data_IF_345500383021
#
_entry.id   IF_345500383021
#
_cell.length_a   1.000
_cell.length_b   1.000
_cell.length_c   1.000
_cell.angle_alpha   90.00
_cell.angle_beta   90.00
_cell.angle_gamma   90.00
#
_symmetry.space_group_name_H-M   'P 1'
#
loop_
_entity.id
_entity.type
_entity.pdbx_description
1 polymer ?
#
# COMPACT_ATOMS: atom_id res chain seq x y z
N UNK A 1 -4.95 -36.59 -10.33
CA UNK A 1 -4.27 -35.12 -11.45
C UNK A 1 -3.19 -34.71 -10.59
N UNK A 2 -2.31 -34.82 -10.93
CA UNK A 2 -1.20 -33.61 -10.50
C UNK A 2 -1.52 -32.05 -10.58
N UNK A 3 -1.10 -31.47 -9.73
CA UNK A 3 -1.03 -29.57 -10.15
C UNK A 3 -0.10 -29.34 -9.14
N UNK A 4 0.47 -28.02 -10.00
CA UNK A 4 1.77 -26.88 -9.25
C UNK A 4 0.41 -25.89 -8.99
N UNK A 5 0.93 -25.65 -7.87
CA UNK A 5 -0.27 -24.44 -7.55
C UNK A 5 0.68 -23.01 -7.51
N UNK A 6 0.50 -22.43 -8.04
CA UNK A 6 1.91 -21.38 -8.27
C UNK A 6 0.97 -19.84 -7.14
N UNK A 7 1.45 -19.17 -6.23
CA UNK A 7 0.97 -18.38 -5.47
C UNK A 7 1.29 -17.12 -5.92
N UNK A 8 0.30 -16.10 -6.17
CA UNK A 8 0.63 -14.62 -6.10
C UNK A 8 0.01 -13.65 -5.04
N UNK A 9 1.09 -12.94 -5.16
CA UNK A 9 0.36 -11.94 -3.69
C UNK A 9 1.97 -10.77 -3.56
N UNK A 10 0.77 -10.26 -2.60
CA UNK A 10 2.55 -9.07 -1.57
C UNK A 10 2.76 -9.94 -0.64
N UNK A 11 4.25 -9.58 -0.31
CA UNK A 11 4.71 -9.49 1.52
C UNK A 11 3.47 -9.18 2.41
N UNK A 12 3.65 -10.25 3.21
CA UNK A 12 2.30 -9.74 4.26
C UNK A 12 0.79 -10.59 3.72
N UNK A 13 0.68 -11.30 2.72
CA UNK A 13 -0.76 -11.43 1.78
C UNK A 13 -0.82 -12.99 1.99
N UNK A 14 -0.49 -13.52 3.42
CA UNK A 14 -0.71 -15.10 3.74
C UNK A 14 -0.30 -16.14 3.03
N UNK A 15 0.43 -15.78 1.86
CA UNK A 15 0.74 -17.04 1.25
C UNK A 15 1.50 -18.30 1.51
N UNK A 16 2.64 -18.37 2.66
CA UNK A 16 3.14 -19.54 3.34
C UNK A 16 2.18 -19.77 4.13
N UNK A 17 1.14 -19.29 5.23
CA UNK A 17 0.28 -19.70 5.77
C UNK A 17 -0.38 -21.01 5.40
N UNK A 18 -1.03 -20.08 4.06
CA UNK A 18 -2.05 -21.06 3.16
C UNK A 18 -1.54 -22.43 2.67
N UNK A 19 -0.08 -22.34 2.53
CA UNK A 19 0.79 -23.44 1.42
C UNK A 19 1.41 -24.24 2.69
N UNK A 20 1.68 -23.75 4.04
CA UNK A 20 1.92 -24.60 5.19
C UNK A 20 0.96 -25.44 5.67
N UNK A 21 -0.57 -24.45 5.65
CA UNK A 21 -2.00 -25.43 6.05
C UNK A 21 -2.02 -26.51 4.83
N UNK A 22 -1.94 -26.24 3.34
CA UNK A 22 -2.37 -26.98 2.73
C UNK A 22 -1.42 -27.99 2.73
N UNK A 23 -0.17 -28.18 2.97
CA UNK A 23 0.70 -29.66 3.18
C UNK A 23 0.41 -30.16 4.05
N UNK A 24 -0.46 -29.64 5.45
CA UNK A 24 -0.16 -30.08 7.00
C UNK A 24 -1.54 -31.00 6.52
N UNK A 25 -2.79 -30.19 5.86
CA UNK A 25 -3.99 -31.09 6.30
C UNK A 25 -3.78 -32.40 4.75
N UNK A 26 -2.55 -32.18 4.32
CA UNK A 26 -2.86 -33.28 2.90
C UNK A 26 -0.92 -33.81 3.43
N UNK A 27 -0.85 -34.58 4.39
CA UNK A 27 0.43 -35.06 4.47
C UNK A 27 1.02 -35.99 3.45
N UNK A 28 2.14 -35.65 2.88
CA UNK A 28 3.04 -36.58 1.83
C UNK A 28 2.50 -36.40 0.36
N UNK A 29 1.15 -35.81 0.27
CA UNK A 29 0.45 -35.44 -0.93
C UNK A 29 1.27 -34.17 -1.82
N UNK A 30 1.65 -32.97 -0.80
CA UNK A 30 2.14 -31.83 -1.63
C UNK A 30 3.28 -31.60 -1.48
N UNK A 31 4.35 -30.89 -1.38
CA UNK A 31 5.16 -30.43 -1.63
C UNK A 31 5.78 -28.88 -1.95
N UNK A 32 5.69 -28.19 -0.53
CA UNK A 32 5.85 -26.73 -0.51
C UNK A 32 7.61 -26.26 -1.03
N UNK A 33 7.61 -25.61 -2.28
CA UNK A 33 9.13 -25.19 -2.49
C UNK A 33 8.88 -23.71 -3.12
N UNK A 34 9.59 -23.27 -2.20
CA UNK A 34 9.65 -21.97 -1.76
C UNK A 34 11.39 -21.11 -1.60
N UNK A 35 11.32 -19.50 -2.77
CA UNK A 35 12.91 -19.51 -2.68
C UNK A 35 13.48 -18.91 -1.32
N UNK A 36 13.00 -17.94 -0.75
CA UNK A 36 13.45 -17.98 0.83
C UNK A 36 13.67 -18.86 1.57
N UNK A 37 13.04 -19.54 1.65
CA UNK A 37 13.47 -21.17 2.52
C UNK A 37 14.87 -21.43 1.82
N UNK A 38 14.86 -21.56 0.82
CA UNK A 38 16.15 -21.90 -0.28
C UNK A 38 17.31 -20.90 -0.12
N UNK A 39 17.22 -19.87 -0.32
CA UNK A 39 18.10 -19.01 -0.26
C UNK A 39 18.77 -18.62 1.63
N UNK A 40 17.72 -19.04 2.61
CA UNK A 40 18.14 -19.46 4.03
C UNK A 40 19.03 -20.68 4.04
N UNK A 41 18.68 -21.46 3.47
CA UNK A 41 18.88 -23.00 3.42
C UNK A 41 20.68 -22.90 2.42
N UNK A 42 20.75 -22.29 1.54
CA UNK A 42 22.19 -22.25 0.95
C UNK A 42 22.73 -21.59 1.34
N UNK A 43 22.50 -20.08 1.32
CA UNK A 43 22.94 -18.94 1.36
C UNK A 43 23.18 -17.66 2.89
N UNK A 44 22.22 -18.54 3.78
CA UNK A 44 22.00 -18.15 5.19
C UNK A 44 20.90 -16.84 4.77
N UNK A 45 20.21 -16.37 3.39
CA UNK A 45 19.28 -15.70 3.48
C UNK A 45 20.33 -14.31 2.44
N UNK A 46 21.73 -14.48 2.66
CA UNK A 46 22.56 -13.55 1.39
C UNK A 46 21.98 -13.54 -0.03
N UNK A 47 21.75 -12.60 -0.73
CA UNK A 47 21.64 -12.41 -1.52
C UNK A 47 22.47 -11.92 -2.85
N UNK A 48 22.75 -12.26 -4.12
CA UNK A 48 23.60 -12.04 -4.84
C UNK A 48 22.85 -12.84 -6.92
N UNK A 49 23.55 -11.89 -7.55
CA UNK A 49 23.03 -12.51 -8.60
C UNK A 49 23.11 -13.79 -8.96
N UNK A 50 24.43 -14.05 -8.77
CA UNK A 50 24.78 -15.78 -8.08
C UNK A 50 24.03 -16.61 -8.19
N UNK A 51 23.79 -16.14 -6.67
CA UNK A 51 23.08 -16.90 -5.64
C UNK A 51 21.44 -17.14 -6.29
N UNK A 52 21.20 -16.02 -6.81
CA UNK A 52 19.78 -16.09 -7.47
C UNK A 52 19.24 -17.30 -8.70
N UNK A 53 20.44 -17.02 -9.74
CA UNK A 53 20.75 -17.68 -10.45
C UNK A 53 20.64 -19.58 -10.03
N UNK A 54 21.37 -20.18 -9.15
CA UNK A 54 21.37 -21.25 -8.48
C UNK A 54 19.82 -21.34 -7.67
N UNK A 55 19.26 -20.57 -6.85
CA UNK A 55 17.97 -20.90 -6.37
C UNK A 55 17.26 -21.52 -6.94
N UNK A 56 16.95 -20.55 -8.39
CA UNK A 56 16.13 -20.74 -9.39
C UNK A 56 15.78 -22.41 -9.83
N UNK A 57 17.61 -22.44 -10.32
CA UNK A 57 17.92 -24.22 -10.77
C UNK A 57 17.55 -24.94 -9.91
N UNK A 58 17.89 -25.09 -8.34
CA UNK A 58 17.82 -26.03 -7.70
C UNK A 58 15.75 -26.06 -7.55
N UNK A 59 15.20 -24.97 -7.57
CA UNK A 59 13.51 -25.14 -6.76
C UNK A 59 13.02 -25.63 -8.54
N UNK A 60 13.39 -25.38 -9.68
CA UNK A 60 13.31 -26.30 -10.69
C UNK A 60 13.25 -28.08 -10.83
N UNK A 61 14.49 -28.35 -10.18
CA UNK A 61 14.82 -29.64 -10.05
C UNK A 61 14.07 -29.98 -8.79
N UNK A 62 13.48 -29.47 -8.20
CA UNK A 62 12.99 -30.21 -6.76
C UNK A 62 11.52 -29.96 -6.98
N UNK A 63 10.59 -29.27 -8.47
CA UNK A 63 9.47 -29.19 -8.61
C UNK A 63 9.53 -30.96 -9.59
N UNK A 64 10.48 -30.66 -10.69
CA UNK A 64 10.24 -32.09 -11.51
C UNK A 64 10.32 -33.48 -10.31
N UNK A 65 11.31 -33.02 -9.44
CA UNK A 65 11.73 -34.22 -8.88
C UNK A 65 10.10 -34.85 -7.88
N UNK A 66 9.40 -33.67 -7.05
CA UNK A 66 7.95 -33.95 -6.49
C UNK A 66 6.81 -34.64 -7.68
N UNK A 67 7.12 -34.30 -8.63
CA UNK A 67 6.17 -34.55 -9.91
C UNK A 67 6.37 -35.93 -9.76
N UNK A 68 7.44 -36.05 -10.54
CA UNK A 68 7.93 -37.58 -10.84
C UNK A 68 7.80 -38.37 -9.78
N UNK A 69 7.47 -38.07 -8.04
CA UNK A 69 7.36 -38.33 -7.19
C UNK A 69 5.54 -39.21 -6.87
N UNK A 70 4.92 -38.65 -8.02
CA UNK A 70 3.03 -38.73 -7.80
C UNK A 70 3.08 -37.47 -7.19
N UNK A 71 3.89 -36.62 -6.66
CA UNK A 71 3.29 -35.69 -5.23
C UNK A 71 2.39 -34.05 -6.57
N UNK A 72 1.84 -32.97 -5.65
CA UNK A 72 1.23 -31.88 -5.74
C UNK A 72 3.09 -31.12 -5.12
N UNK A 73 2.80 -29.79 -6.25
CA UNK A 73 3.41 -29.08 -5.52
C UNK A 73 2.93 -27.39 -5.55
N UNK A 74 3.73 -27.35 -4.73
CA UNK A 74 2.81 -25.49 -4.12
C UNK A 74 4.47 -24.82 -4.71
N UNK A 75 4.25 -23.51 -4.98
CA UNK A 75 5.41 -22.15 -5.31
C UNK A 75 4.77 -21.39 -4.72
N UNK A 76 5.53 -20.85 -3.38
CA UNK A 76 4.80 -20.08 -2.77
C UNK A 76 5.48 -18.16 -2.13
N UNK A 77 6.63 -18.46 -3.78
CA UNK A 77 6.88 -17.00 -3.80
C UNK A 77 5.99 -16.32 -4.05
N UNK A 78 6.46 -14.59 -3.89
CA UNK A 78 5.36 -13.85 -4.32
C UNK A 78 4.67 -13.70 -6.21
N UNK A 79 5.83 -14.30 -6.97
CA UNK A 79 5.34 -14.38 -8.07
C UNK A 79 4.36 -13.25 -9.18
N UNK A 80 4.53 -11.82 -8.48
CA UNK A 80 4.18 -10.70 -9.21
C UNK A 80 4.53 -10.71 -10.24
N UNK A 81 5.53 -11.18 -10.95
CA UNK A 81 5.98 -10.66 -12.38
C UNK A 81 5.68 -12.05 -13.14
N UNK A 82 5.33 -11.91 -14.02
CA UNK A 82 4.91 -13.45 -15.40
C UNK A 82 6.19 -14.05 -15.15
N UNK A 83 7.32 -13.47 -15.38
CA UNK A 83 8.57 -14.20 -15.49
C UNK A 83 8.42 -15.43 -15.21
N UNK A 84 8.01 -15.70 -13.54
CA UNK A 84 8.28 -16.82 -13.16
C UNK A 84 7.25 -18.02 -13.34
N UNK A 85 5.83 -17.36 -13.64
CA UNK A 85 4.64 -18.35 -13.95
C UNK A 85 4.70 -19.25 -15.80
N UNK A 86 5.44 -18.12 -16.11
CA UNK A 86 5.85 -18.69 -17.97
C UNK A 86 6.73 -19.82 -17.30
N UNK A 87 7.99 -19.70 -16.61
CA UNK A 87 9.03 -20.53 -16.69
C UNK A 87 8.74 -21.80 -16.19
N UNK A 88 7.80 -21.95 -15.16
CA UNK A 88 7.13 -23.02 -14.22
C UNK A 88 5.93 -23.51 -15.17
N UNK A 89 5.31 -22.87 -16.35
CA UNK A 89 4.36 -23.33 -17.64
C UNK A 89 5.39 -24.13 -17.94
N UNK A 90 6.31 -23.33 -18.44
CA UNK A 90 7.09 -24.59 -19.67
C UNK A 90 7.81 -25.76 -18.82
N UNK A 91 8.15 -25.78 -17.98
CA UNK A 91 8.67 -26.51 -17.15
C UNK A 91 7.51 -28.06 -16.92
N UNK A 92 6.98 -27.36 -16.71
CA UNK A 92 5.01 -28.39 -16.31
C UNK A 92 5.18 -29.23 -18.08
N UNK A 93 5.16 -28.44 -18.92
CA UNK A 93 4.81 -28.84 -20.04
C UNK A 93 5.58 -29.58 -20.88
N UNK A 94 7.01 -29.64 -20.41
CA UNK A 94 8.44 -30.52 -20.90
C UNK A 94 7.68 -31.92 -19.96
N UNK A 95 8.08 -31.47 -18.61
CA UNK A 95 7.55 -32.67 -18.01
C UNK A 95 6.41 -33.46 -18.56
N UNK A 96 5.60 -33.09 -18.43
CA UNK A 96 3.77 -33.67 -19.29
C UNK A 96 3.89 -34.46 -20.49
N UNK A 97 4.97 -33.95 -21.40
CA UNK A 97 5.58 -34.08 -22.88
C UNK A 97 6.48 -35.61 -22.37
N UNK A 98 7.54 -35.09 -21.45
CA UNK A 98 8.73 -36.82 -21.33
C UNK A 98 7.64 -38.02 -20.49
N UNK A 99 6.54 -37.45 -20.51
CA UNK A 99 6.63 -38.36 -19.54
C UNK A 99 5.14 -38.95 -19.73
N UNK A 100 4.58 -38.30 -20.63
CA UNK A 100 2.88 -38.80 -21.10
C UNK A 100 2.30 -38.39 -19.45
N UNK A 101 2.37 -37.60 -19.26
CA UNK A 101 1.21 -36.85 -17.72
C UNK A 101 0.71 -35.67 -18.37
N UNK A 102 -0.26 -35.60 -17.17
CA UNK A 102 -1.40 -34.17 -17.64
C UNK A 102 -1.27 -33.35 -16.30
N UNK A 103 -0.12 -33.32 -15.75
CA UNK A 103 0.08 -32.01 -14.76
C UNK A 103 -0.39 -30.84 -15.18
N UNK A 104 -1.51 -29.94 -14.22
CA UNK A 104 -2.15 -28.57 -14.77
C UNK A 104 -1.25 -27.61 -13.33
N UNK A 105 -1.52 -26.56 -13.84
CA UNK A 105 -0.36 -25.45 -13.46
C UNK A 105 -1.92 -24.22 -13.24
N UNK A 106 -1.94 -24.10 -11.43
CA UNK A 106 -3.06 -22.85 -11.20
C UNK A 106 -2.12 -21.95 -10.66
N UNK A 107 -2.63 -20.61 -10.47
CA UNK A 107 -2.05 -19.50 -10.45
C UNK A 107 -3.33 -19.21 -9.27
N UNK A 108 -3.24 -19.40 -7.41
CA UNK A 108 -3.57 -18.52 -7.19
C UNK A 108 -3.04 -17.08 -6.14
N UNK A 109 -4.38 -16.45 -6.98
CA UNK A 109 -4.09 -15.30 -6.36
C UNK A 109 -4.57 -15.24 -4.56
N UNK A 110 -3.64 -14.18 -3.87
CA UNK A 110 -4.22 -13.28 -2.74
C UNK A 110 -4.62 -12.53 -2.74
N UNK A 111 -6.03 -12.30 -2.39
CA UNK A 111 -7.00 -11.62 -2.36
C UNK A 111 -6.71 -10.87 -0.73
N UNK A 112 -5.69 -10.33 -0.87
CA UNK A 112 -5.53 -9.31 0.73
C UNK A 112 -4.81 -7.85 0.22
N UNK A 113 -5.28 -6.65 1.16
CA UNK A 113 -5.34 -5.51 0.50
C UNK A 113 -4.05 -4.95 1.04
N UNK A 114 -3.52 -3.70 0.20
CA UNK A 114 -2.36 -3.19 0.79
C UNK A 114 -2.11 -3.08 2.06
N UNK A 115 -2.85 -2.62 2.94
CA UNK A 115 -2.38 -1.89 4.56
C UNK A 115 -3.06 -3.50 5.09
N UNK A 116 -3.26 -4.40 4.87
CA UNK A 116 -3.12 -5.43 5.64
C UNK A 116 -1.78 -6.02 5.09
N UNK A 117 -1.10 -5.92 4.51
CA UNK A 117 0.21 -6.96 3.89
C UNK A 117 0.73 -6.02 4.98
N UNK A 118 1.03 -4.67 4.49
CA UNK A 118 1.84 -3.81 5.70
C UNK A 118 2.09 -4.05 7.10
N UNK A 119 0.57 -3.89 7.26
CA UNK A 119 0.42 -4.02 8.83
C UNK A 119 0.53 -5.61 9.27
N UNK A 120 0.55 -6.86 8.35
CA UNK A 120 0.84 -8.25 8.67
C UNK A 120 2.63 -8.23 8.45
N UNK A 121 3.24 -7.64 7.65
CA UNK A 121 4.56 -7.37 7.94
C UNK A 121 5.09 -6.75 9.04
N UNK A 122 4.55 -5.98 9.49
CA UNK A 122 5.29 -4.78 10.48
C UNK A 122 5.35 -5.91 12.24
N UNK A 123 4.71 -7.41 11.93
CA UNK A 123 4.18 -8.21 12.97
C UNK A 123 5.49 -8.83 12.52
N UNK A 124 6.34 -9.06 11.40
CA UNK A 124 7.38 -9.92 11.19
C UNK A 124 8.82 -9.17 11.67
N UNK A 125 9.25 -10.46 12.04
CA UNK A 125 10.74 -10.52 12.50
C UNK A 125 11.94 -10.83 11.33
N UNK A 126 13.24 -10.52 11.55
CA UNK A 126 14.77 -10.48 10.92
C UNK A 126 14.06 -10.65 9.69
N UNK A 127 14.65 -11.22 8.84
CA UNK A 127 14.64 -11.53 7.16
C UNK A 127 13.41 -11.68 6.52
N UNK A 128 12.42 -11.91 7.35
CA UNK A 128 10.80 -12.23 7.10
C UNK A 128 10.10 -10.82 6.84
N UNK A 129 10.89 -9.74 6.97
CA UNK A 129 10.20 -8.17 7.49
C UNK A 129 10.65 -7.39 6.18
N UNK A 130 9.87 -7.14 5.40
CA UNK A 130 10.49 -6.63 4.18
C UNK A 130 9.91 -5.36 3.87
N UNK A 131 8.99 -4.65 4.89
CA UNK A 131 9.02 -3.11 5.13
C UNK A 131 8.07 -2.46 4.38
N UNK A 132 7.53 -1.89 5.06
CA UNK A 132 6.05 -1.19 4.17
C UNK A 132 6.68 -0.46 2.70
N UNK A 133 7.79 0.35 2.61
CA UNK A 133 8.01 0.69 1.29
C UNK A 133 8.41 -0.14 0.23
N UNK A 134 9.12 -1.52 0.60
CA UNK A 134 8.93 -2.04 -0.36
C UNK A 134 7.94 -2.61 -0.72
N UNK A 135 6.84 -3.24 0.08
CA UNK A 135 5.81 -3.84 -0.10
C UNK A 135 5.21 -2.42 -0.70
N UNK A 136 4.90 -0.91 -0.97
CA UNK A 136 4.25 -0.46 -1.55
C UNK A 136 4.65 -0.09 -2.77
N UNK A 137 5.92 -0.26 -3.35
CA UNK A 137 6.75 -0.18 -4.22
C UNK A 137 6.40 -1.29 -5.36
N UNK A 138 6.14 -2.78 -4.53
CA UNK A 138 5.86 -3.90 -5.21
C UNK A 138 4.12 -3.88 -5.69
N UNK A 139 3.79 -3.09 -4.58
CA UNK A 139 2.39 -3.22 -5.49
C UNK A 139 1.88 -2.17 -6.85
N UNK A 140 2.46 -0.97 -6.61
CA UNK A 140 2.66 -0.12 -7.75
C UNK A 140 2.98 -0.62 -8.75
N UNK A 141 4.28 -1.43 -8.91
CA UNK A 141 4.73 -1.83 -10.32
C UNK A 141 3.91 -2.78 -10.46
N UNK A 142 3.50 -3.90 -9.68
CA UNK A 142 2.83 -5.04 -10.48
C UNK A 142 1.47 -5.53 -10.05
N UNK A 143 0.82 -4.56 -9.51
CA UNK A 143 -0.91 -4.97 -9.33
C UNK A 143 -1.37 -4.00 -9.18
N UNK A 144 -1.17 -2.33 -9.30
CA UNK A 144 -1.95 -1.25 -9.46
C UNK A 144 -2.33 -1.01 -10.87
N UNK A 145 -3.55 -1.27 -11.04
CA UNK A 145 -4.18 -0.91 -12.14
C UNK A 145 -4.08 -0.17 -13.61
N UNK A 146 -4.55 0.05 -14.64
CA UNK A 146 -4.06 1.34 -15.60
C UNK A 146 -4.83 2.34 -15.35
N UNK A 147 -5.86 2.65 -14.26
CA UNK A 147 -6.46 3.99 -13.96
C UNK A 147 -5.76 4.37 -12.59
N UNK A 148 -4.86 5.47 -12.68
CA UNK A 148 -4.18 5.91 -11.74
C UNK A 148 -4.70 6.35 -10.54
N UNK A 149 -6.29 7.14 -10.83
CA UNK A 149 -7.13 8.08 -10.53
C UNK A 149 -8.70 7.13 -9.88
N UNK A 150 -9.64 7.24 -9.22
CA UNK A 150 -10.48 6.98 -9.39
C UNK A 150 -11.66 7.31 -9.61
N UNK A 151 -12.44 6.84 -10.45
CA UNK A 151 -13.65 7.23 -11.22
C UNK A 151 -14.54 8.45 -10.57
N UNK A 152 -14.36 9.53 -10.23
CA UNK A 152 -15.34 10.59 -9.82
C UNK A 152 -16.82 11.13 -10.53
N UNK A 153 -17.83 11.35 -9.83
CA UNK A 153 -19.14 12.29 -10.32
C UNK A 153 -18.71 13.81 -10.85
N UNK A 154 -18.13 14.18 -11.90
CA UNK A 154 -18.30 15.59 -12.18
C UNK A 154 -18.93 16.26 -12.63
N UNK A 155 -20.71 15.72 -12.23
CA UNK A 155 -21.21 16.93 -11.84
C UNK A 155 -21.40 17.58 -10.44
N UNK A 156 -20.71 17.03 -9.32
CA UNK A 156 -20.16 17.35 -8.31
C UNK A 156 -19.90 18.86 -8.52
N UNK A 157 -19.72 19.68 -7.04
CA UNK A 157 -19.17 20.66 -6.90
C UNK A 157 -17.55 20.68 -6.85
N UNK A 158 -16.72 21.13 -7.56
CA UNK A 158 -15.19 20.61 -7.97
C UNK A 158 -14.61 21.38 -6.86
N UNK A 159 -13.71 20.42 -6.13
CA UNK A 159 -13.04 20.97 -4.84
C UNK A 159 -11.94 20.23 -4.76
N UNK A 160 -11.15 20.96 -3.87
CA UNK A 160 -9.74 20.69 -3.70
C UNK A 160 -9.66 20.72 -1.97
N UNK A 161 -8.75 19.16 -1.27
CA UNK A 161 -8.55 19.12 -0.09
C UNK A 161 -7.47 19.67 0.23
N UNK A 162 -6.83 20.39 1.06
CA UNK A 162 -5.88 20.94 2.16
C UNK A 162 -5.62 20.36 3.16
N UNK A 163 -4.19 19.93 3.96
CA UNK A 163 -4.12 19.48 4.95
C UNK A 163 -3.38 20.60 5.69
N UNK A 164 -3.57 20.81 6.99
CA UNK A 164 -2.76 22.46 7.97
C UNK A 164 -1.35 21.88 8.39
N UNK A 165 -1.45 21.06 9.35
CA UNK A 165 0.10 20.95 9.60
C UNK A 165 1.41 20.22 8.89
N UNK A 166 2.49 21.36 8.41
CA UNK A 166 3.21 20.76 7.78
C UNK A 166 2.68 20.98 6.36
N UNK A 167 1.83 21.74 5.89
CA UNK A 167 1.29 21.80 4.44
C UNK A 167 0.43 23.21 4.50
N UNK A 168 -0.36 23.75 4.97
CA UNK A 168 -0.61 25.12 4.99
C UNK A 168 0.03 25.95 6.21
N UNK A 169 0.13 25.29 7.19
CA UNK A 169 0.38 25.88 8.69
C UNK A 169 2.01 25.31 8.55
N UNK A 170 2.72 25.88 8.68
CA UNK A 170 4.50 25.67 9.29
C UNK A 170 4.53 26.13 10.87
N UNK A 171 4.60 25.03 11.44
CA UNK A 171 4.43 24.50 12.93
C UNK A 171 5.49 25.56 14.09
N UNK A 172 6.97 25.32 13.05
CA UNK A 172 8.38 26.18 13.95
C UNK A 172 8.37 24.61 15.00
N UNK A 173 8.52 25.59 16.06
CA UNK A 173 8.60 24.62 17.19
C UNK A 173 7.56 23.96 17.91
N UNK A 174 6.43 24.61 17.99
CA UNK A 174 5.39 23.94 18.04
C UNK A 174 5.03 22.08 18.23
N UNK A 175 4.72 21.74 19.18
CA UNK A 175 4.76 20.41 19.55
C UNK A 175 3.24 19.81 18.53
N UNK A 176 3.73 18.97 17.56
CA UNK A 176 2.81 18.28 16.35
C UNK A 176 0.83 17.70 17.16
N UNK A 177 1.34 17.50 18.48
CA UNK A 177 -0.05 17.11 19.20
C UNK A 177 -0.49 17.85 20.10
N UNK A 178 0.06 18.73 20.30
CA UNK A 178 -0.66 20.02 20.94
C UNK A 178 -0.70 21.28 20.05
N UNK A 179 -2.23 21.29 19.56
CA UNK A 179 -2.45 22.54 18.57
C UNK A 179 -2.40 23.95 19.81
N UNK A 180 -2.63 24.10 20.75
CA UNK A 180 -2.90 24.92 21.81
C UNK A 180 -2.26 26.52 21.43
N UNK A 181 -1.43 26.17 21.00
CA UNK A 181 -0.69 27.64 19.91
C UNK A 181 -0.63 27.46 18.64
N UNK A 182 -1.55 26.71 17.78
CA UNK A 182 -1.19 26.54 16.54
C UNK A 182 -1.85 28.33 15.83
N UNK A 183 -2.10 29.31 16.67
CA UNK A 183 -2.40 30.29 16.21
C UNK A 183 -1.34 31.47 15.80
N UNK A 184 -0.33 31.18 16.55
CA UNK A 184 1.16 31.39 15.93
C UNK A 184 2.10 30.99 14.73
N UNK A 185 1.24 29.61 14.16
CA UNK A 185 2.26 29.10 12.91
C UNK A 185 2.05 30.26 11.76
N UNK A 186 3.61 30.02 11.48
CA UNK A 186 3.54 30.69 10.32
C UNK A 186 2.87 30.05 9.24
N UNK A 187 2.43 30.79 8.00
CA UNK A 187 2.02 30.23 6.69
C UNK A 187 2.72 30.00 4.96
N UNK A 188 2.41 29.01 5.25
CA UNK A 188 3.04 28.05 4.05
C UNK A 188 2.76 28.95 2.68
N UNK A 189 3.49 30.77 2.61
CA UNK A 189 2.50 31.50 1.24
C UNK A 189 2.52 30.60 0.33
N UNK A 190 3.35 29.50 -0.71
CA UNK A 190 3.12 29.20 -1.76
C UNK A 190 1.48 28.20 -1.42
N UNK A 191 1.45 27.72 -0.37
CA UNK A 191 0.20 26.96 -0.59
C UNK A 191 -0.58 27.52 -0.56
N UNK A 192 -0.57 29.00 0.38
CA UNK A 192 -1.67 29.94 0.37
C UNK A 192 -1.97 30.10 -0.79
N UNK A 193 -1.37 30.59 -1.64
CA UNK A 193 -1.29 31.22 -3.12
C UNK A 193 -1.91 30.29 -3.88
N UNK A 194 -1.62 28.67 -3.60
CA UNK A 194 -2.96 27.64 -4.20
C UNK A 194 -4.28 27.68 -3.92
N UNK A 195 -4.40 27.77 -2.56
CA UNK A 195 -5.61 27.96 -2.00
C UNK A 195 -6.50 29.10 -3.07
N UNK A 196 -6.25 30.15 -2.77
CA UNK A 196 -6.42 31.60 -2.98
C UNK A 196 -6.99 31.69 -4.50
N UNK A 197 -6.13 31.34 -5.09
CA UNK A 197 -6.28 31.12 -6.91
C UNK A 197 -7.65 29.85 -6.92
N UNK A 198 -7.72 29.18 -6.32
CA UNK A 198 -8.56 27.85 -6.73
C UNK A 198 -9.95 28.33 -6.29
N UNK A 199 -10.33 29.17 -4.83
CA UNK A 199 -11.13 29.47 -4.84
C UNK A 199 -11.96 30.45 -5.54
N UNK A 200 -10.81 31.36 -6.12
CA UNK A 200 -11.11 32.16 -7.15
C UNK A 200 -11.97 31.85 -8.26
N UNK A 201 -11.14 30.83 -8.85
CA UNK A 201 -12.11 30.16 -9.83
C UNK A 201 -12.57 29.09 -8.88
N UNK A 202 -13.91 29.21 -8.42
CA UNK A 202 -14.99 28.53 -7.69
C UNK A 202 -14.84 27.18 -7.46
N UNK A 203 -13.77 26.90 -6.85
CA UNK A 203 -13.82 25.62 -6.36
C UNK A 203 -13.69 25.50 -4.84
N UNK A 204 -14.78 24.47 -4.40
CA UNK A 204 -14.67 24.75 -3.04
C UNK A 204 -13.27 24.17 -2.15
N UNK A 205 -12.69 24.45 -1.16
CA UNK A 205 -11.90 24.63 -0.53
C UNK A 205 -12.05 23.77 0.80
N UNK A 206 -11.77 22.58 1.04
CA UNK A 206 -11.56 21.55 2.01
C UNK A 206 -10.22 21.54 2.74
N UNK A 207 -10.76 21.89 4.02
CA UNK A 207 -9.89 22.02 5.25
C UNK A 207 -9.47 20.66 5.75
N UNK A 208 -8.42 19.76 5.78
CA UNK A 208 -8.85 18.73 7.09
C UNK A 208 -7.95 18.38 7.48
N UNK A 209 -7.87 18.55 9.33
CA UNK A 209 -6.45 18.43 9.92
C UNK A 209 -6.93 17.16 10.68
N UNK A 210 -5.03 16.62 11.17
CA UNK A 210 -5.23 16.05 12.52
C UNK A 210 -5.51 16.71 14.36
N UNK A 211 -5.04 17.66 13.54
CA UNK A 211 -5.45 18.85 15.36
C UNK A 211 -6.94 18.42 15.61
N UNK A 212 -6.84 18.25 17.14
CA UNK A 212 -8.08 18.06 17.61
C UNK A 212 -8.93 19.10 17.57
N UNK A 213 -10.16 18.96 17.59
CA UNK A 213 -10.90 19.83 17.54
C UNK A 213 -11.79 21.05 18.43
N UNK A 214 -10.91 20.53 20.00
CA UNK A 214 -10.85 21.45 21.32
C UNK A 214 -9.97 22.46 20.68
N UNK A 215 -9.22 22.18 19.69
CA UNK A 215 -8.04 23.34 18.87
C UNK A 215 -8.77 24.28 18.03
N UNK A 216 -9.59 24.00 17.45
CA UNK A 216 -10.72 24.61 16.81
C UNK A 216 -10.69 26.44 16.81
N UNK A 217 -11.09 26.67 17.95
CA UNK A 217 -10.99 27.75 17.76
C UNK A 217 -9.71 28.86 17.74
N UNK A 218 -8.42 27.82 18.21
CA UNK A 218 -7.02 28.91 17.71
C UNK A 218 -6.62 28.63 16.33
N UNK A 219 -6.97 27.23 15.62
CA UNK A 219 -7.06 27.30 14.38
C UNK A 219 -7.93 28.37 13.27
N UNK A 220 -9.34 29.06 14.21
CA UNK A 220 -10.33 29.59 13.19
C UNK A 220 -9.43 31.00 13.67
N UNK A 221 -8.79 31.21 14.33
CA UNK A 221 -7.64 32.68 14.79
C UNK A 221 -6.90 32.67 13.58
N UNK A 222 -6.02 31.42 13.42
CA UNK A 222 -5.26 31.60 12.39
C UNK A 222 -5.17 31.82 11.18
N UNK A 223 -6.67 30.97 10.62
CA UNK A 223 -7.28 31.29 9.19
C UNK A 223 -7.96 32.35 8.85
N UNK A 224 -8.64 33.47 9.80
CA UNK A 224 -9.48 34.53 9.63
C UNK A 224 -7.27 35.48 9.78
N UNK A 225 -6.40 35.33 10.22
CA UNK A 225 -5.56 36.61 10.73
C UNK A 225 -4.56 36.26 9.09
N UNK A 226 -4.55 35.26 7.94
CA UNK A 226 -4.21 35.10 7.03
C UNK A 226 -4.96 35.17 6.06
N UNK A 227 -6.14 35.57 6.10
CA UNK A 227 -7.31 35.38 5.19
C UNK A 227 -7.41 34.55 4.20
N UNK A 228 -7.66 33.17 5.11
CA UNK A 228 -8.19 31.86 4.45
C UNK A 228 -9.15 31.57 4.25
N UNK A 229 -9.59 31.43 2.86
CA UNK A 229 -10.72 30.86 2.28
C UNK A 229 -10.95 29.38 2.52
N UNK A 230 -11.77 29.15 3.19
CA UNK A 230 -12.48 27.77 3.56
C UNK A 230 -13.99 27.67 2.91
N UNK A 231 -14.44 26.55 2.75
CA UNK A 231 -15.84 25.80 2.25
C UNK A 231 -15.83 25.04 3.93
N UNK A 232 -14.86 24.45 4.14
CA UNK A 232 -15.03 23.07 5.23
C UNK A 232 -13.97 22.97 6.05
N UNK A 233 -13.74 22.76 7.29
CA UNK A 233 -12.77 22.30 8.57
C UNK A 233 -13.85 21.36 8.67
N UNK A 234 -13.00 20.45 8.71
CA UNK A 234 -12.64 19.10 9.19
C UNK A 234 -11.83 18.37 10.09
N UNK A 235 -12.20 18.28 11.23
CA UNK A 235 -10.96 18.17 12.24
C UNK A 235 -11.02 17.01 12.71
N UNK A 236 -9.95 16.31 13.55
CA UNK A 236 -9.96 14.93 14.71
C UNK A 236 -11.13 15.49 15.53
N UNK A 237 -11.73 14.57 15.96
CA UNK A 237 -12.72 14.27 17.28
C UNK A 237 -11.87 14.04 18.45
N UNK A 238 -12.06 15.12 19.39
CA UNK A 238 -11.15 14.91 20.64
C UNK A 238 -11.00 13.98 21.44
N UNK A 239 -9.83 13.37 22.02
CA UNK A 239 -9.31 12.12 22.21
C UNK A 239 -9.50 10.78 21.25
N UNK A 240 -9.38 11.05 20.37
CA UNK A 240 -8.99 10.03 19.35
C UNK A 240 -7.75 10.01 18.97
N UNK A 241 -7.16 8.61 19.38
CA UNK A 241 -5.73 8.37 19.37
C UNK A 241 -5.19 7.34 17.86
N UNK A 242 -6.14 7.12 16.79
CA UNK A 242 -6.21 6.82 15.95
C UNK A 242 -5.17 7.36 15.15
N UNK A 243 -4.66 6.66 13.77
CA UNK A 243 -3.88 6.90 13.07
C UNK A 243 -4.13 8.04 11.82
N UNK A 244 -3.28 9.91 11.92
CA UNK A 244 -3.83 10.45 10.73
C UNK A 244 -4.39 10.04 9.55
N UNK A 245 -4.12 9.03 8.89
CA UNK A 245 -4.58 8.26 7.26
C UNK A 245 -6.05 7.51 7.95
N UNK A 246 -5.89 7.18 9.11
CA UNK A 246 -7.49 6.52 9.53
C UNK A 246 -8.63 7.61 9.41
N UNK A 247 -7.94 8.66 10.42
CA UNK A 247 -9.35 9.88 10.63
C UNK A 247 -9.69 10.29 9.23
N UNK A 248 -8.98 10.36 8.69
CA UNK A 248 -8.75 11.17 7.25
C UNK A 248 -9.77 10.80 6.03
N UNK A 249 -9.30 9.52 6.35
CA UNK A 249 -10.39 8.45 5.43
C UNK A 249 -11.76 8.38 5.93
N UNK A 250 -11.77 8.21 7.38
CA UNK A 250 -13.09 8.31 8.11
C UNK A 250 -14.02 10.11 7.60
N UNK A 251 -13.10 10.88 7.38
CA UNK A 251 -13.49 12.41 6.77
C UNK A 251 -14.15 11.94 5.56
N UNK A 252 -13.21 11.54 5.16
CA UNK A 252 -13.40 12.02 3.46
C UNK A 252 -14.83 10.76 3.04
N UNK A 253 -14.49 9.42 3.21
CA UNK A 253 -16.13 8.65 2.83
C UNK A 253 -17.32 9.40 3.43
N UNK A 254 -17.01 9.93 5.07
CA UNK A 254 -18.18 10.12 5.69
C UNK A 254 -18.47 11.91 5.29
N UNK A 255 -17.76 12.65 4.69
CA UNK A 255 -18.33 14.11 4.19
C UNK A 255 -18.01 14.98 3.27
N UNK A 256 -17.38 13.52 2.61
CA UNK A 256 -16.43 14.12 1.00
C UNK A 256 -16.72 13.61 -0.21
N UNK A 257 -16.55 12.17 -0.27
CA UNK A 257 -16.74 11.11 -1.40
C UNK A 257 -18.01 11.33 -2.18
N UNK A 258 -19.50 11.57 -1.92
CA UNK A 258 -20.18 11.57 -2.56
C UNK A 258 -20.78 13.11 -2.76
N UNK A 259 -20.34 14.38 -1.92
CA UNK A 259 -20.58 15.92 -2.06
C UNK A 259 -19.87 16.52 -3.23
N UNK A 260 -18.62 15.85 -3.53
CA UNK A 260 -17.92 16.87 -4.17
C UNK A 260 -16.84 15.72 -5.47
N UNK A 261 -16.48 16.64 -6.15
CA UNK A 261 -15.42 16.18 -7.17
C UNK A 261 -14.43 16.66 -6.46
N UNK A 262 -12.86 15.63 -6.35
CA UNK A 262 -11.65 16.47 -6.05
C UNK A 262 -10.66 16.41 -7.20
N UNK A 263 -10.24 17.58 -7.09
CA UNK A 263 -9.20 18.24 -8.18
C UNK A 263 -7.88 17.05 -7.72
N UNK A 264 -7.33 17.80 -6.27
CA UNK A 264 -6.76 17.06 -5.73
C UNK A 264 -6.47 17.26 -4.68
N UNK A 265 -5.59 16.68 -3.91
CA UNK A 265 -5.33 16.68 -2.23
C UNK A 265 -4.26 17.40 -2.02
N UNK A 266 -3.55 18.65 -1.00
CA UNK A 266 -2.36 19.42 -0.57
C UNK A 266 -2.11 18.75 0.64
N UNK A 267 -0.87 17.51 1.15
CA UNK A 267 -0.90 17.14 1.98
C UNK A 267 0.85 17.05 2.47
N UNK A 268 1.86 16.88 3.43
CA UNK A 268 3.11 17.06 3.04
C UNK A 268 3.31 15.24 4.15
N UNK A 269 2.76 14.39 5.08
CA UNK A 269 3.06 13.42 5.47
C UNK A 269 2.92 12.52 4.75
N UNK A 270 4.18 11.49 4.58
CA UNK A 270 4.00 10.23 3.82
C UNK A 270 2.63 9.05 3.61
N UNK A 271 2.70 8.65 4.94
CA UNK A 271 1.57 7.86 5.11
C UNK A 271 0.14 8.17 4.96
N UNK A 272 -0.10 9.49 4.88
CA UNK A 272 -1.39 10.18 4.56
C UNK A 272 -1.09 10.20 3.21
N UNK A 273 -0.14 11.03 2.58
CA UNK A 273 0.19 11.29 1.14
C UNK A 273 -0.27 9.26 0.88
N UNK A 274 0.11 8.69 0.75
CA UNK A 274 0.08 6.91 0.49
C UNK A 274 -1.45 6.82 0.32
N UNK A 275 -1.88 7.10 1.45
CA UNK A 275 -3.60 6.45 2.09
C UNK A 275 -4.16 7.63 0.69
N UNK A 276 -4.07 8.67 0.49
CA UNK A 276 -4.61 9.42 -0.71
C UNK A 276 -4.40 8.94 -1.73
N UNK A 277 -3.26 8.38 -2.13
CA UNK A 277 -3.02 7.71 -3.88
C UNK A 277 -2.79 6.43 -3.88
N UNK A 278 -3.06 6.01 -3.01
CA UNK A 278 -2.66 3.98 -3.07
C UNK A 278 -4.17 3.35 -2.98
N UNK A 279 -4.76 4.58 -1.36
CA UNK A 279 -6.03 3.82 -1.19
C UNK A 279 -7.48 4.29 -1.62
N UNK A 280 -7.44 5.99 -1.84
CA UNK A 280 -8.52 6.39 -2.01
C UNK A 280 -8.06 7.02 -3.37
N UNK A 281 -6.63 6.35 -4.25
CA UNK A 281 -6.54 7.29 -5.70
C UNK A 281 -7.27 8.00 -5.39
N UNK A 282 -6.77 9.22 -5.06
CA UNK A 282 -6.95 10.52 -5.33
C UNK A 282 -5.51 11.10 -5.78
N UNK A 283 -5.56 12.49 -6.92
CA UNK A 283 -4.60 13.19 -7.08
C UNK A 283 -3.87 13.87 -6.05
N UNK A 284 -2.80 13.71 -5.43
CA UNK A 284 -2.05 14.09 -4.14
C UNK A 284 -0.72 14.79 -4.50
N UNK A 285 -0.83 15.91 -4.06
CA UNK A 285 0.63 16.50 -4.51
C UNK A 285 1.35 17.13 -3.00
N UNK A 286 2.46 16.32 -2.92
CA UNK A 286 3.01 16.52 -1.66
C UNK A 286 4.13 17.65 -1.41
N UNK A 287 3.70 18.55 -0.48
CA UNK A 287 4.26 19.93 -0.22
C UNK A 287 5.38 20.05 -0.13
N UNK A 288 5.83 19.40 1.05
CA UNK A 288 7.11 19.04 2.21
C UNK A 288 7.46 17.60 2.18
N UNK A 289 9.03 17.26 2.67
CA UNK A 289 9.24 16.22 3.36
C UNK A 289 8.06 15.59 4.67
N UNK A 290 8.08 14.39 4.31
CA UNK A 290 7.12 14.04 5.24
C UNK A 290 7.18 12.69 5.76
N UNK A 291 8.84 12.75 6.04
CA UNK A 291 9.24 10.93 6.36
C UNK A 291 9.05 10.79 7.81
N UNK A 292 7.56 11.39 8.90
CA UNK A 292 7.29 11.42 10.00
C UNK A 292 6.08 10.44 10.48
#
# INVERSE_FOLDING_TARGET
MKKVIIMRGLPGSGKSTYAKNLVAQNPNSYKRINRDDLRMMFDNGYTSKGNEKFIKQVRDMLIIKALEDGKHVIVDDTNLSEKNIVRINQLVQEFNKKNNDSVKVEVKDMEVYLEQCIENDSKREGKAKVGEKVIREMYRNFIKDETRYAVQNEALPKAIICDLDGTLCLMQDRDPYNASTCDKDLPNKPVLGVLKEYAKNGYKILLISAREDQYKPQTLTWLERYGVHFDELLMRKTADTRKDSIIKTEIYNTYIKDKYMIEFVLDDRNQVVYMWRDELRLPCFQVYYGDF
#
